data_IF_185310611480
#
_entry.id   IF_185310611480
#
_cell.length_a   1.000
_cell.length_b   1.000
_cell.length_c   1.000
_cell.angle_alpha   90.00
_cell.angle_beta   90.00
_cell.angle_gamma   90.00
#
_symmetry.space_group_name_H-M   'P 1'
#
loop_
_entity.id
_entity.type
_entity.pdbx_description
1 polymer ?
#
# COMPACT_ATOMS: atom_id res chain seq x y z
N UNK A 1 -24.47 7.20 -0.13
CA UNK A 1 -24.00 7.14 1.12
C UNK A 1 -22.47 6.93 1.19
N UNK A 2 -21.59 7.81 1.93
CA UNK A 2 -20.30 7.75 2.23
C UNK A 2 -20.10 6.58 3.12
N UNK A 3 -19.12 5.76 2.93
CA UNK A 3 -18.50 4.41 3.78
C UNK A 3 -17.56 5.32 4.76
N UNK A 4 -18.56 4.37 6.01
CA UNK A 4 -17.48 4.55 7.75
C UNK A 4 -16.04 4.19 7.52
N UNK A 5 -15.43 4.24 8.34
CA UNK A 5 -13.81 4.27 8.70
C UNK A 5 -13.75 2.63 8.14
N UNK A 6 -14.89 1.98 9.04
CA UNK A 6 -14.51 0.78 9.19
C UNK A 6 -14.56 -0.24 7.88
N UNK A 7 -16.31 0.22 6.96
CA UNK A 7 -16.18 -0.17 6.04
C UNK A 7 -15.13 0.18 4.95
N UNK A 8 -14.27 1.27 4.87
CA UNK A 8 -13.21 1.44 3.92
C UNK A 8 -11.73 0.33 4.31
N UNK A 9 -11.71 0.15 5.66
CA UNK A 9 -10.82 -0.69 6.04
C UNK A 9 -11.22 -2.32 5.56
N UNK A 10 -12.62 -2.23 5.92
CA UNK A 10 -13.07 -4.08 5.48
C UNK A 10 -12.71 -4.30 3.59
N UNK A 11 -12.50 -2.78 3.14
CA UNK A 11 -12.79 -3.11 1.70
C UNK A 11 -10.81 -2.92 0.78
N UNK A 12 -10.52 -2.56 1.86
CA UNK A 12 -8.86 -2.57 2.05
C UNK A 12 -8.19 -3.79 2.33
N UNK A 13 -8.98 -4.82 3.13
CA UNK A 13 -8.94 -5.89 3.42
C UNK A 13 -8.44 -7.21 1.99
N UNK A 14 -10.28 -6.56 1.29
CA UNK A 14 -10.25 -7.46 0.41
C UNK A 14 -9.58 -7.02 -1.01
N UNK A 15 -9.09 -5.93 -1.00
CA UNK A 15 -8.36 -5.68 -1.95
C UNK A 15 -6.81 -6.13 -2.04
N UNK A 16 -6.89 -6.57 -0.30
CA UNK A 16 -5.36 -7.01 -0.32
C UNK A 16 -5.44 -8.87 -0.78
N UNK A 17 -6.43 -9.08 -0.21
CA UNK A 17 -6.29 -10.87 -0.76
C UNK A 17 -6.73 -10.86 -2.00
N UNK A 18 -6.79 -9.52 -3.25
CA UNK A 18 -7.30 -10.06 -4.16
C UNK A 18 -5.73 -9.79 -4.92
N UNK A 19 -4.66 -9.07 -4.09
CA UNK A 19 -3.03 -8.84 -4.53
C UNK A 19 -2.68 -10.23 -4.24
N UNK A 20 -3.03 -10.47 -2.79
CA UNK A 20 -1.93 -11.97 -2.82
C UNK A 20 -2.39 -13.10 -3.24
N UNK A 21 -3.62 -12.89 -3.93
CA UNK A 21 -3.95 -14.36 -4.94
C UNK A 21 -3.30 -14.44 -6.26
N UNK A 22 -2.78 -13.14 -6.36
CA UNK A 22 -1.77 -13.19 -7.63
C UNK A 22 -0.50 -13.76 -7.30
N UNK A 23 -0.16 -13.78 -6.27
CA UNK A 23 1.54 -14.74 -6.20
C UNK A 23 1.70 -15.45 -6.75
N UNK A 24 2.84 -15.30 -7.15
CA UNK A 24 3.25 -16.93 -8.40
C UNK A 24 5.13 -16.86 -8.09
N UNK A 25 5.69 -18.06 -8.10
CA UNK A 25 7.44 -18.17 -8.16
C UNK A 25 7.59 -17.40 -9.94
N UNK A 26 8.51 -16.43 -9.74
CA UNK A 26 9.00 -16.88 -11.05
C UNK A 26 11.05 -16.63 -11.02
N UNK A 27 11.59 -17.38 -12.34
CA UNK A 27 12.66 -17.45 -11.81
C UNK A 27 13.15 -15.26 -12.15
N UNK A 28 13.84 -14.54 -10.94
CA UNK A 28 14.55 -13.97 -11.14
C UNK A 28 15.68 -13.30 -11.92
N UNK A 29 15.47 -13.11 -13.26
CA UNK A 29 16.85 -12.94 -14.54
C UNK A 29 18.14 -12.58 -13.43
N UNK A 30 17.93 -11.36 -12.75
CA UNK A 30 19.17 -11.01 -12.22
C UNK A 30 19.95 -11.49 -11.22
N UNK A 31 19.02 -12.74 -10.54
CA UNK A 31 19.58 -12.83 -9.08
C UNK A 31 19.60 -14.55 -9.31
N UNK A 32 18.99 -14.68 -10.62
CA UNK A 32 19.16 -16.38 -11.00
C UNK A 32 18.24 -16.99 -10.28
N UNK A 33 17.60 -16.69 -9.22
CA UNK A 33 16.64 -17.24 -8.06
C UNK A 33 15.59 -17.46 -8.35
N UNK A 34 14.46 -18.31 -7.85
CA UNK A 34 13.12 -18.11 -7.66
C UNK A 34 13.01 -16.85 -6.69
N UNK A 35 12.08 -16.10 -7.17
CA UNK A 35 11.52 -14.96 -6.41
C UNK A 35 9.95 -15.54 -6.50
N UNK A 36 9.25 -14.37 -5.52
CA UNK A 36 7.87 -14.47 -5.03
C UNK A 36 7.55 -13.03 -5.97
N UNK A 37 6.71 -13.04 -6.89
CA UNK A 37 5.87 -11.54 -7.39
C UNK A 37 4.71 -11.81 -7.06
N UNK A 38 3.84 -10.50 -7.09
CA UNK A 38 2.56 -10.51 -7.30
C UNK A 38 2.17 -9.55 -8.92
N UNK A 39 1.02 -9.49 -8.96
CA UNK A 39 0.42 -8.70 -9.70
C UNK A 39 0.78 -7.02 -9.53
N UNK A 40 1.90 -6.30 -9.99
CA UNK A 40 2.59 -5.29 -9.67
C UNK A 40 1.27 -3.63 -9.39
N UNK A 41 0.30 -4.25 -11.00
CA UNK A 41 -0.47 -2.82 -10.88
C UNK A 41 -1.56 -3.18 -9.68
N UNK A 42 -2.13 -4.23 -9.12
CA UNK A 42 -2.79 -4.54 -8.24
C UNK A 42 -2.41 -4.03 -6.82
N UNK A 43 -0.72 -4.99 -6.54
CA UNK A 43 0.07 -4.56 -5.74
C UNK A 43 0.41 -2.65 -5.45
N UNK A 44 0.14 -1.77 -6.46
CA UNK A 44 0.71 -0.69 -5.88
C UNK A 44 -0.87 0.44 -6.17
N UNK A 45 -1.74 -0.33 -6.76
CA UNK A 45 -3.09 0.04 -6.23
C UNK A 45 -3.74 -0.08 -5.01
N UNK A 46 -3.35 -1.10 -3.70
CA UNK A 46 -3.46 -1.23 -3.18
C UNK A 46 -2.74 -0.74 -2.10
N UNK A 47 -1.31 -0.31 -2.31
CA UNK A 47 -0.62 0.61 -1.71
C UNK A 47 -1.29 1.90 -1.67
N UNK A 48 -1.65 2.21 -2.96
CA UNK A 48 -2.26 3.91 -2.84
C UNK A 48 -3.17 4.12 -2.24
N UNK A 49 -4.32 2.99 -1.69
CA UNK A 49 -6.04 2.91 -1.32
C UNK A 49 -4.93 2.85 -0.11
N UNK A 50 -4.45 1.99 0.80
CA UNK A 50 -3.74 1.89 1.91
C UNK A 50 -3.27 3.16 2.91
N UNK A 51 -2.35 4.11 1.82
CA UNK A 51 -1.91 5.36 2.19
C UNK A 51 -2.88 6.84 2.69
N UNK A 52 -3.43 7.08 1.17
CA UNK A 52 -4.74 7.66 1.95
C UNK A 52 -5.61 7.59 2.83
N UNK A 53 -5.90 6.14 2.61
CA UNK A 53 -6.83 5.49 3.77
C UNK A 53 -5.92 6.09 5.18
N UNK A 54 -4.76 5.52 5.56
CA UNK A 54 -4.37 6.48 6.32
C UNK A 54 -3.89 7.97 6.88
N UNK A 55 -3.79 8.74 5.66
CA UNK A 55 -4.17 9.84 5.81
C UNK A 55 -5.62 10.39 6.34
N UNK A 56 -6.04 9.95 5.63
CA UNK A 56 -7.44 10.21 6.33
C UNK A 56 -8.15 9.86 7.33
N UNK A 57 -7.75 9.13 7.80
CA UNK A 57 -7.56 8.10 9.69
C UNK A 57 -7.02 9.11 10.73
N UNK A 58 -5.88 9.83 10.56
CA UNK A 58 -5.01 10.34 11.33
C UNK A 58 -5.38 12.27 11.21
N UNK A 59 -5.85 12.47 9.85
CA UNK A 59 -6.16 13.87 9.85
C UNK A 59 -4.41 14.60 9.16
N UNK A 60 -4.99 15.63 8.92
CA UNK A 60 -3.66 16.19 8.50
C UNK A 60 -2.65 16.96 9.31
N UNK A 61 -3.46 16.70 10.92
CA UNK A 61 -2.17 17.35 11.70
C UNK A 61 -1.96 16.10 13.24
N UNK A 62 -1.72 14.63 12.60
CA UNK A 62 -1.11 13.69 13.21
C UNK A 62 -0.02 13.84 12.88
N UNK A 63 1.01 13.76 14.51
CA UNK A 63 2.51 13.54 14.34
C UNK A 63 3.08 12.48 13.31
N UNK A 64 2.16 11.48 13.04
CA UNK A 64 2.92 10.14 12.16
C UNK A 64 3.23 11.04 10.80
N UNK A 65 1.64 11.33 10.37
CA UNK A 65 1.43 12.22 8.88
C UNK A 65 2.69 13.08 8.74
N UNK A 66 2.79 13.83 9.78
CA UNK A 66 4.17 15.19 9.70
C UNK A 66 5.22 14.36 9.51
N UNK A 67 5.61 12.94 10.32
CA UNK A 67 6.68 12.96 10.74
C UNK A 67 7.07 11.86 9.39
N UNK A 68 6.05 11.36 8.64
CA UNK A 68 6.09 10.70 7.17
C UNK A 68 6.62 11.59 6.16
N UNK A 69 5.48 12.31 6.07
CA UNK A 69 5.98 13.92 5.02
C UNK A 69 7.60 14.36 5.44
N UNK A 70 7.81 14.75 6.32
CA UNK A 70 8.97 15.56 6.78
C UNK A 70 10.37 14.28 6.06
N UNK A 71 10.23 13.28 6.89
CA UNK A 71 11.08 12.15 5.76
C UNK A 71 11.31 11.77 4.69
N UNK A 72 9.98 12.28 3.70
CA UNK A 72 10.08 12.22 2.13
C UNK A 72 10.52 13.83 1.45
N UNK A 73 10.83 14.83 2.30
CA UNK A 73 11.28 16.25 2.05
C UNK A 73 13.05 15.84 2.27
N UNK A 74 13.49 15.04 3.31
CA UNK A 74 14.92 15.25 3.21
C UNK A 74 15.60 13.90 2.51
N UNK A 75 14.63 13.47 1.69
CA UNK A 75 15.27 12.44 0.52
C UNK A 75 15.63 12.75 -1.06
N UNK A 76 15.14 14.63 -0.75
CA UNK A 76 14.82 14.88 -2.48
C UNK A 76 15.97 16.52 -2.17
N UNK A 77 16.83 16.43 -1.27
CA UNK A 77 18.34 16.99 -1.41
C UNK A 77 19.05 16.28 -1.69
#
# INVERSE_FOLDING_TARGET
MNKTLAERFEELERDYHSVVSTKYIGKNVFSHRNQEFIDSAKGNNWIARAKKLLEDSYGKNSDYYNDFNDTKKNLLV
#
